data_IF_393988689849
#
_entry.id   IF_393988689849
#
_cell.length_a   1.000
_cell.length_b   1.000
_cell.length_c   1.000
_cell.angle_alpha   90.00
_cell.angle_beta   90.00
_cell.angle_gamma   90.00
#
_symmetry.space_group_name_H-M   'P 1'
#
loop_
_entity.id
_entity.type
_entity.pdbx_description
1 polymer ?
#
# COMPACT_ATOMS: atom_id res chain seq x y z
N UNK A 1 6.17 8.38 13.37
CA UNK A 1 6.08 9.31 14.66
C UNK A 1 6.38 8.85 15.92
N UNK A 2 7.29 9.32 16.28
CA UNK A 2 7.63 8.98 18.21
C UNK A 2 7.13 10.60 18.68
N UNK A 3 6.80 9.49 20.12
CA UNK A 3 5.92 10.22 21.51
C UNK A 3 6.32 9.54 22.47
N UNK A 4 6.66 10.61 23.64
CA UNK A 4 6.51 10.09 24.72
C UNK A 4 4.67 10.19 25.58
N UNK A 5 3.98 11.13 24.71
CA UNK A 5 2.53 11.38 24.85
C UNK A 5 1.89 10.27 25.00
N UNK A 6 1.85 9.35 26.10
CA UNK A 6 0.33 8.06 26.81
C UNK A 6 -0.72 8.55 25.85
N UNK A 7 -1.53 9.54 25.86
CA UNK A 7 -3.08 9.96 24.88
C UNK A 7 -2.49 10.37 23.83
N UNK A 8 -1.84 10.70 23.15
CA UNK A 8 -1.30 10.59 21.80
C UNK A 8 -0.99 9.89 20.75
N UNK A 9 -0.44 8.80 22.03
CA UNK A 9 -0.05 6.94 21.18
C UNK A 9 -1.32 6.44 21.25
N UNK A 10 -2.11 6.61 22.46
CA UNK A 10 -3.55 5.85 22.30
C UNK A 10 -4.00 6.45 21.22
N UNK A 11 -4.10 7.27 21.10
CA UNK A 11 -5.23 7.95 19.93
C UNK A 11 -4.62 7.59 18.76
N UNK A 12 -3.89 7.24 18.50
CA UNK A 12 -3.16 7.18 17.19
C UNK A 12 -2.82 5.11 16.99
N UNK A 13 -2.45 4.86 18.22
CA UNK A 13 -2.13 3.57 17.66
C UNK A 13 -3.29 2.26 18.30
N UNK A 14 -4.32 2.76 18.99
CA UNK A 14 -5.76 2.07 19.85
C UNK A 14 -6.44 1.30 18.75
N UNK A 15 -6.01 -0.05 19.20
CA UNK A 15 -7.08 -0.91 18.10
C UNK A 15 -8.48 -0.20 17.50
N UNK A 16 -8.98 -0.32 16.16
CA UNK A 16 -10.52 -0.43 16.26
C UNK A 16 -10.73 1.53 15.70
N UNK A 17 -9.65 2.59 16.23
CA UNK A 17 -9.15 4.18 16.19
C UNK A 17 -9.65 4.18 14.40
N UNK A 18 -9.20 3.34 13.26
CA UNK A 18 -9.30 3.56 12.25
C UNK A 18 -8.40 4.38 11.45
N UNK A 19 -7.45 4.68 12.21
CA UNK A 19 -6.74 5.94 11.40
C UNK A 19 -6.20 5.64 10.61
N UNK A 20 -6.66 6.73 9.67
CA UNK A 20 -5.85 6.57 7.90
C UNK A 20 -4.60 6.97 7.97
N UNK A 21 -4.25 5.45 6.53
CA UNK A 21 -2.80 6.05 6.43
C UNK A 21 -2.48 5.49 4.92
N UNK A 22 -2.01 6.69 4.08
CA UNK A 22 -1.58 6.48 2.57
C UNK A 22 -0.38 5.84 2.51
N UNK A 23 -0.29 5.44 1.83
CA UNK A 23 1.21 4.59 1.05
C UNK A 23 1.46 4.63 -0.48
N UNK A 24 2.29 5.29 -0.74
CA UNK A 24 3.12 4.72 -2.15
C UNK A 24 3.78 3.76 -2.47
N UNK A 25 3.25 2.68 -3.22
CA UNK A 25 3.62 1.41 -3.04
C UNK A 25 3.55 0.87 -4.92
N UNK A 26 5.28 0.44 -4.99
CA UNK A 26 6.01 0.08 -6.19
C UNK A 26 5.42 -1.41 -6.47
N UNK A 27 4.85 -1.92 -7.91
CA UNK A 27 4.56 -3.04 -7.48
C UNK A 27 5.56 -3.49 -9.23
N UNK A 28 5.83 -4.86 -8.90
CA UNK A 28 6.82 -5.36 -9.82
C UNK A 28 6.42 -5.73 -11.11
N UNK A 29 5.23 -5.79 -11.51
CA UNK A 29 3.99 -6.19 -12.83
C UNK A 29 2.67 -4.85 -12.83
N UNK A 30 2.94 -4.20 -14.06
CA UNK A 30 1.51 -3.34 -13.66
C UNK A 30 0.56 -3.87 -14.46
N UNK A 31 -0.35 -2.96 -12.72
CA UNK A 31 -1.72 -3.57 -12.57
C UNK A 31 -2.59 -3.03 -13.26
N UNK A 32 -3.05 -3.63 -14.21
CA UNK A 32 -4.16 -3.58 -14.66
C UNK A 32 -4.99 -3.29 -13.90
N UNK A 33 -6.24 -2.25 -14.67
CA UNK A 33 -7.35 -1.42 -13.97
C UNK A 33 -8.32 -2.82 -13.19
N UNK A 34 -8.79 -3.95 -13.89
CA UNK A 34 -8.92 -5.07 -13.11
C UNK A 34 -8.47 -5.76 -11.88
N UNK A 35 -7.03 -5.40 -11.69
CA UNK A 35 -6.97 -6.03 -10.29
C UNK A 35 -7.11 -4.68 -8.82
N UNK A 36 -7.30 -3.35 -9.50
CA UNK A 36 -7.47 -2.35 -8.94
C UNK A 36 -8.90 -2.60 -7.35
N UNK A 37 -9.57 -3.32 -8.16
CA UNK A 37 -10.96 -3.32 -7.45
C UNK A 37 -10.43 -4.29 -6.66
N UNK A 38 -9.93 -5.45 -6.65
CA UNK A 38 -9.94 -6.77 -5.63
C UNK A 38 -8.89 -6.18 -4.42
N UNK A 39 -8.52 -5.44 -4.96
CA UNK A 39 -7.52 -4.39 -3.64
C UNK A 39 -8.14 -3.52 -2.46
N UNK A 40 -9.45 -3.13 -2.69
CA UNK A 40 -10.09 -2.11 -2.41
C UNK A 40 -10.89 -3.22 -0.77
N UNK A 41 -10.81 -4.26 -1.28
CA UNK A 41 -11.44 -5.50 -0.48
C UNK A 41 -11.06 -6.91 -0.77
N UNK A 42 -10.41 -7.92 0.49
CA UNK A 42 -9.79 -8.96 -0.15
C UNK A 42 -10.13 -9.75 0.98
N UNK A 43 -9.89 -11.38 1.33
CA UNK A 43 -9.94 -11.88 2.10
C UNK A 43 -8.50 -12.50 2.78
N UNK A 44 -7.76 -11.63 3.88
CA UNK A 44 -6.38 -12.68 3.49
C UNK A 44 -6.84 -13.85 4.93
N UNK A 45 -5.57 -14.42 5.45
CA UNK A 45 -5.68 -15.44 6.14
C UNK A 45 -5.97 -15.17 7.75
N UNK A 46 -5.85 -13.75 8.07
CA UNK A 46 -6.69 -13.33 9.64
C UNK A 46 -7.76 -13.09 9.31
N UNK A 47 -8.65 -12.90 8.17
CA UNK A 47 -10.07 -12.53 7.61
C UNK A 47 -10.11 -11.05 6.55
N UNK A 48 -11.51 -10.55 6.30
CA UNK A 48 -11.45 -9.57 5.33
C UNK A 48 -10.98 -8.39 5.68
N UNK A 49 -10.34 -7.74 4.69
CA UNK A 49 -10.18 -6.37 4.61
C UNK A 49 -10.79 -5.55 4.95
N UNK A 50 -10.88 -4.28 5.74
CA UNK A 50 -12.01 -2.99 5.25
C UNK A 50 -11.24 -2.24 3.87
N UNK A 51 -12.57 -1.73 3.57
CA UNK A 51 -12.70 -1.11 1.86
C UNK A 51 -11.21 -0.07 2.57
N UNK A 52 -10.33 0.08 1.80
CA UNK A 52 -9.52 0.63 1.02
C UNK A 52 -9.71 1.71 -0.17
N UNK A 53 -8.96 2.75 -0.05
CA UNK A 53 -9.26 3.69 -1.22
C UNK A 53 -7.65 3.01 -1.95
N UNK A 54 -7.66 2.72 -3.56
CA UNK A 54 -6.86 2.33 -4.49
C UNK A 54 -6.44 2.97 -5.69
N UNK A 55 -5.81 3.99 -5.85
CA UNK A 55 -5.12 4.35 -7.26
C UNK A 55 -4.20 3.65 -7.64
N UNK A 56 -3.82 4.01 -9.74
CA UNK A 56 -2.65 4.42 -10.14
C UNK A 56 -2.13 5.54 -9.97
N UNK A 57 -1.18 5.66 -9.66
CA UNK A 57 0.03 6.98 -9.59
C UNK A 57 0.96 6.73 -10.32
N UNK A 58 1.35 7.81 -10.68
CA UNK A 58 2.94 8.36 -11.93
C UNK A 58 3.92 8.16 -10.27
N UNK A 59 5.21 8.04 -11.16
CA UNK A 59 5.99 7.93 -10.00
C UNK A 59 6.25 9.07 -9.02
N UNK A 60 6.06 9.37 -7.95
CA UNK A 60 6.31 10.55 -7.42
C UNK A 60 7.72 11.02 -7.70
N UNK A 61 7.61 12.76 -8.13
CA UNK A 61 8.79 13.51 -8.15
C UNK A 61 9.94 13.49 -6.62
N UNK A 62 9.34 13.42 -5.59
CA UNK A 62 9.87 13.54 -4.60
C UNK A 62 10.52 11.85 -4.10
N UNK A 63 10.25 11.05 -5.05
CA UNK A 63 11.09 9.96 -4.21
C UNK A 63 12.81 9.72 -4.56
N UNK A 64 12.71 9.49 -3.17
CA UNK A 64 14.74 8.96 -3.20
C UNK A 64 14.91 7.42 -3.58
N UNK A 65 15.75 7.55 -4.14
CA UNK A 65 16.45 6.28 -4.90
C UNK A 65 17.10 5.46 -3.51
N UNK A 66 16.51 4.08 -4.46
CA UNK A 66 16.85 2.77 -2.92
C UNK A 66 18.55 2.09 -3.68
N UNK A 67 18.68 1.96 -2.60
CA UNK A 67 20.33 0.42 -2.35
C UNK A 67 19.75 0.04 -1.60
N UNK A 68 19.74 -1.69 -2.15
CA UNK A 68 20.13 -1.49 -4.11
C UNK A 68 18.83 -0.98 -4.54
N UNK A 69 18.83 -0.77 -5.94
CA UNK A 69 17.68 -0.39 -6.83
C UNK A 69 16.68 -1.18 -6.69
N UNK A 70 15.52 -1.05 -6.52
CA UNK A 70 14.05 -2.07 -7.21
C UNK A 70 14.67 -2.36 -8.74
N UNK A 71 14.65 -3.48 -8.89
CA UNK A 71 14.91 -4.08 -10.51
C UNK A 71 13.47 -4.21 -10.50
N UNK A 72 12.98 -3.47 -12.09
CA UNK A 72 11.28 -3.71 -12.27
C UNK A 72 11.60 -4.96 -12.73
N UNK A 73 10.52 -6.09 -12.66
CA UNK A 73 10.56 -7.06 -13.61
C UNK A 73 10.54 -6.92 -15.21
N UNK A 74 11.40 -7.65 -15.86
CA UNK A 74 11.23 -7.41 -17.52
C UNK A 74 9.44 -8.07 -17.69
N UNK A 75 9.25 -6.85 -18.78
CA UNK A 75 7.44 -7.55 -18.98
C UNK A 75 8.01 -8.96 -19.09
N UNK A 76 7.28 -9.63 -18.56
CA UNK A 76 6.68 -11.31 -18.96
C UNK A 76 5.55 -11.34 -20.13
N UNK A 77 5.40 -11.43 -21.14
CA UNK A 77 3.77 -11.74 -21.85
C UNK A 77 3.71 -12.38 -21.15
N UNK A 78 2.30 -12.30 -21.20
CA UNK A 78 1.17 -12.87 -20.58
C UNK A 78 0.80 -13.98 -21.15
N UNK A 79 0.81 -15.04 -19.88
CA UNK A 79 0.80 -16.02 -19.92
C UNK A 79 -0.63 -16.28 -20.79
N UNK A 80 -1.24 -17.00 -22.04
CA UNK A 80 -2.40 -17.24 -22.48
C UNK A 80 -3.08 -18.58 -22.10
#
# INVERSE_FOLDING_TARGET
MLTNNGALQARLTQPGKRTGKIYYVQVKVFPHKTHLKPCAWRNLNDGPTLPAGVELVDEPAWLWPRNPPIVNAKVFPPAG
#
